data_IF_610754802997
#
_entry.id   IF_610754802997
#
_cell.length_a   1.000
_cell.length_b   1.000
_cell.length_c   1.000
_cell.angle_alpha   90.00
_cell.angle_beta   90.00
_cell.angle_gamma   90.00
#
_symmetry.space_group_name_H-M   'P 1'
#
loop_
_entity.id
_entity.type
_entity.pdbx_description
1 polymer ?
#
# COMPACT_ATOMS: atom_id res chain seq x y z
N UNK A 1 -8.44 17.54 -17.42
CA UNK A 1 -8.53 16.01 -17.22
C UNK A 1 -7.50 15.42 -18.06
N UNK A 2 -6.42 14.32 -17.83
CA UNK A 2 -5.91 13.37 -18.34
C UNK A 2 -6.97 12.30 -18.75
N UNK A 3 -6.84 11.56 -19.78
CA UNK A 3 -7.56 9.98 -19.58
C UNK A 3 -6.42 9.24 -19.52
N UNK A 4 -6.83 8.61 -18.31
CA UNK A 4 -5.62 7.64 -18.39
C UNK A 4 -5.72 6.12 -19.61
N UNK A 5 -4.65 5.89 -19.92
CA UNK A 5 -4.39 4.95 -20.75
C UNK A 5 -3.74 3.52 -19.51
N UNK A 6 -3.95 2.34 -19.82
CA UNK A 6 -2.97 1.28 -19.78
C UNK A 6 -2.12 1.09 -19.80
N UNK A 7 -0.86 0.78 -18.99
CA UNK A 7 0.55 0.79 -19.51
C UNK A 7 1.51 2.08 -19.53
N UNK A 8 0.62 3.05 -19.67
CA UNK A 8 1.46 4.63 -19.35
C UNK A 8 1.83 4.89 -17.54
N UNK A 9 2.61 5.82 -17.89
CA UNK A 9 3.09 6.52 -16.03
C UNK A 9 2.26 7.66 -16.01
N UNK A 10 1.94 7.92 -15.33
CA UNK A 10 1.28 9.08 -14.10
C UNK A 10 1.95 10.21 -13.39
N UNK A 11 1.81 11.12 -13.37
CA UNK A 11 2.38 12.33 -11.72
C UNK A 11 2.03 11.21 -10.65
N UNK A 12 2.28 10.94 -10.01
CA UNK A 12 2.19 10.63 -8.48
C UNK A 12 1.42 11.87 -7.91
N UNK A 13 2.20 12.93 -7.66
CA UNK A 13 0.87 14.05 -7.25
C UNK A 13 -0.72 14.73 -7.95
N UNK A 14 -0.24 14.14 -8.96
CA UNK A 14 -1.86 14.13 -9.88
C UNK A 14 -2.64 13.39 -9.28
N UNK A 15 -2.10 12.01 -8.93
CA UNK A 15 -2.73 10.70 -8.26
C UNK A 15 -2.84 11.02 -6.70
N UNK A 16 -2.55 11.94 -6.52
CA UNK A 16 -2.57 12.02 -4.29
C UNK A 16 -3.64 13.32 -4.55
N UNK A 17 -3.85 14.52 -5.46
CA UNK A 17 -4.44 15.45 -5.79
C UNK A 17 -6.07 14.86 -5.92
N UNK A 18 -6.27 13.38 -6.85
CA UNK A 18 -7.62 12.80 -7.14
C UNK A 18 -7.70 12.14 -6.03
N UNK A 19 -7.07 11.52 -4.96
CA UNK A 19 -7.57 11.32 -3.40
C UNK A 19 -8.14 12.15 -2.79
N UNK A 20 -7.53 13.34 -2.49
CA UNK A 20 -8.02 14.95 -2.10
C UNK A 20 -9.61 14.77 -2.76
N UNK A 21 -9.41 14.99 -3.55
CA UNK A 21 -10.54 15.79 -4.33
C UNK A 21 -12.07 14.68 -4.37
N UNK A 22 -11.39 12.81 -3.96
CA UNK A 22 -12.81 12.23 -4.07
C UNK A 22 -12.66 11.77 -2.20
N UNK A 23 -11.84 12.12 -1.44
CA UNK A 23 -12.21 12.30 0.00
C UNK A 23 -12.81 13.36 0.36
N UNK A 24 -12.83 14.46 -0.16
CA UNK A 24 -13.48 15.91 0.31
C UNK A 24 -15.11 15.42 -0.39
N UNK A 25 -15.23 14.79 -1.88
CA UNK A 25 -16.41 15.11 -2.75
C UNK A 25 -17.11 13.79 -2.16
N UNK A 26 -16.79 12.65 -1.89
CA UNK A 26 -17.32 11.36 -1.49
C UNK A 26 -17.18 10.73 -0.28
N UNK A 27 -15.86 10.74 0.26
CA UNK A 27 -15.99 10.61 1.43
C UNK A 27 -14.67 9.57 1.60
N UNK A 28 -14.23 9.27 3.03
CA UNK A 28 -12.49 8.49 2.89
C UNK A 28 -12.94 7.59 3.12
N UNK A 29 -14.05 6.40 3.36
CA UNK A 29 -14.16 5.34 2.90
C UNK A 29 -14.24 4.73 1.66
N UNK A 30 -14.47 5.77 0.89
CA UNK A 30 -14.22 5.24 -1.18
C UNK A 30 -12.85 5.21 -1.05
N UNK A 31 -11.90 6.00 -0.37
CA UNK A 31 -10.19 5.66 -0.17
C UNK A 31 -9.75 4.06 0.24
N UNK A 32 -10.65 3.64 1.02
CA UNK A 32 -9.97 2.18 1.43
C UNK A 32 -10.82 1.26 0.49
N UNK A 33 -11.81 1.64 -0.02
CA UNK A 33 -12.61 0.54 -1.11
C UNK A 33 -11.67 0.35 -2.27
N UNK A 34 -11.10 1.64 -2.72
CA UNK A 34 -10.11 1.74 -4.03
C UNK A 34 -8.71 1.07 -3.30
N UNK A 35 -8.35 1.47 -2.05
CA UNK A 35 -7.39 0.62 -1.64
C UNK A 35 -7.37 -0.96 -1.63
N UNK A 36 -8.45 -1.23 -1.47
CA UNK A 36 -8.92 -3.00 -1.63
C UNK A 36 -8.43 -3.74 -2.92
N UNK A 37 -8.75 -2.22 -3.48
CA UNK A 37 -8.79 -3.21 -5.49
C UNK A 37 -7.21 -3.15 -5.44
N UNK A 38 -6.07 -2.86 -5.25
CA UNK A 38 -5.08 -2.06 -5.09
C UNK A 38 -4.10 -4.14 -5.34
N UNK A 39 -4.36 -5.15 -4.61
CA UNK A 39 -3.96 -6.11 -4.75
C UNK A 39 -4.66 -7.21 -5.98
N UNK A 40 -5.64 -6.56 -6.60
CA UNK A 40 -6.30 -7.38 -7.65
C UNK A 40 -5.25 -6.54 -9.17
N UNK A 41 -5.12 -5.47 -9.17
CA UNK A 41 -4.25 -4.76 -10.18
C UNK A 41 -3.08 -3.78 -10.10
N UNK A 42 -1.72 -4.14 -9.08
CA UNK A 42 -0.73 -4.10 -8.52
C UNK A 42 -0.21 -5.07 -9.44
N UNK A 43 1.13 -5.03 -9.48
CA UNK A 43 1.99 -6.00 -9.97
C UNK A 43 3.02 -5.92 -8.25
N UNK A 44 2.61 -6.96 -7.87
CA UNK A 44 3.34 -8.05 -6.65
C UNK A 44 4.41 -8.87 -7.26
N UNK A 45 5.25 -9.16 -6.18
CA UNK A 45 6.31 -10.10 -6.48
C UNK A 45 5.68 -11.23 -6.88
N UNK A 46 6.53 -12.26 -6.89
CA UNK A 46 5.83 -13.73 -7.10
C UNK A 46 6.13 -14.32 -5.44
N UNK A 47 5.64 -16.10 -5.11
CA UNK A 47 6.05 -16.79 -3.95
C UNK A 47 5.33 -15.95 -3.06
N UNK A 48 4.43 -15.11 -2.66
CA UNK A 48 3.55 -14.67 -1.58
C UNK A 48 2.68 -16.23 -0.86
N UNK A 49 3.09 -16.80 0.05
CA UNK A 49 2.49 -17.89 0.44
C UNK A 49 1.97 -18.08 2.00
N UNK A 50 1.87 -16.29 2.62
CA UNK A 50 1.49 -16.32 3.81
C UNK A 50 1.45 -14.71 3.88
N UNK A 51 0.61 -14.65 5.36
CA UNK A 51 0.60 -12.98 5.74
C UNK A 51 1.06 -12.21 6.02
N UNK A 52 2.62 -12.89 6.43
CA UNK A 52 3.89 -11.99 7.25
C UNK A 52 4.59 -11.53 5.49
N UNK A 53 4.70 -12.54 4.57
CA UNK A 53 5.56 -12.04 3.21
C UNK A 53 4.02 -11.36 2.29
N UNK A 54 2.87 -11.66 2.94
CA UNK A 54 2.07 -10.64 1.93
C UNK A 54 2.27 -8.99 2.31
N UNK A 55 2.39 -8.90 3.94
CA UNK A 55 2.48 -7.62 4.35
C UNK A 55 3.77 -6.88 3.87
N UNK A 56 4.84 -7.52 4.17
CA UNK A 56 6.15 -6.97 3.47
C UNK A 56 6.25 -6.76 1.66
N UNK A 57 5.34 -7.75 1.01
CA UNK A 57 5.72 -7.44 -0.50
C UNK A 57 4.98 -6.65 -0.78
N UNK A 58 4.20 -5.63 0.48
CA UNK A 58 3.36 -4.35 0.07
C UNK A 58 4.53 -3.34 -0.48
N UNK A 59 6.00 -3.26 0.44
CA UNK A 59 6.92 -2.50 0.30
C UNK A 59 7.34 -2.38 -1.21
N UNK A 60 7.71 -3.82 -1.49
CA UNK A 60 8.09 -4.33 -2.97
C UNK A 60 7.35 -4.11 -3.96
N UNK A 61 6.23 -4.10 -3.82
CA UNK A 61 5.25 -3.85 -4.64
C UNK A 61 5.12 -2.70 -5.20
N UNK A 62 5.38 -1.35 -4.02
CA UNK A 62 5.08 -0.42 -3.96
C UNK A 62 6.70 0.87 -4.93
N UNK A 63 7.32 0.02 -4.48
CA UNK A 63 8.77 0.16 -5.64
C UNK A 63 8.81 -0.30 -6.84
N UNK A 64 7.82 -1.43 -6.87
CA UNK A 64 7.85 -2.03 -8.91
C UNK A 64 7.10 -1.26 -9.31
N UNK A 65 5.99 -0.47 -8.65
CA UNK A 65 5.03 -0.06 -9.51
C UNK A 65 4.98 2.10 -9.40
N UNK A 66 5.94 2.11 -9.19
CA UNK A 66 7.18 3.84 -8.90
C UNK A 66 8.03 4.48 -10.05
N UNK A 67 8.09 5.35 -9.92
CA UNK A 67 9.11 5.65 -10.84
C UNK A 67 9.94 7.11 -10.44
N UNK A 68 11.10 7.02 -10.36
CA UNK A 68 11.95 8.15 -10.37
C UNK A 68 13.26 8.25 -11.43
N UNK A 69 12.52 9.43 -12.23
CA UNK A 69 13.40 9.52 -13.95
C UNK A 69 13.14 8.64 -14.66
N UNK A 70 12.28 7.98 -14.96
CA UNK A 70 11.71 7.13 -15.50
C UNK A 70 12.19 5.86 -15.12
N UNK A 71 12.92 5.45 -14.08
CA UNK A 71 13.59 3.93 -13.60
C UNK A 71 12.68 3.57 -12.58
N UNK A 72 12.19 2.15 -12.26
CA UNK A 72 11.73 1.85 -10.98
C UNK A 72 12.45 1.45 -10.05
N UNK A 73 11.82 1.68 -8.87
CA UNK A 73 12.49 1.73 -7.16
C UNK A 73 12.81 0.46 -7.19
N UNK A 74 12.91 -0.24 -7.56
CA UNK A 74 12.89 -2.16 -7.85
C UNK A 74 13.45 -2.52 -8.81
N UNK A 75 14.85 -3.40 -8.71
CA UNK A 75 15.14 -3.85 -9.45
C UNK A 75 14.75 -5.65 -9.25
N UNK A 76 13.82 -6.46 -9.93
CA UNK A 76 14.28 -7.48 -9.91
C UNK A 76 14.93 -8.73 -10.28
N UNK A 77 15.82 -8.39 -10.64
CA UNK A 77 17.36 -9.17 -11.18
C UNK A 77 18.44 -9.26 -10.07
N UNK A 78 18.38 -7.94 -9.51
CA UNK A 78 19.28 -7.38 -7.82
C UNK A 78 18.55 -7.64 -7.01
N UNK A 79 17.56 -7.37 -6.75
CA UNK A 79 17.05 -7.15 -5.47
C UNK A 79 17.12 -6.14 -5.25
N UNK A 80 17.62 -5.23 -5.69
CA UNK A 80 17.97 -3.40 -5.28
C UNK A 80 16.69 -2.95 -4.69
N UNK A 81 16.38 -1.84 -4.03
CA UNK A 81 15.29 -1.49 -3.79
C UNK A 81 16.39 0.38 -3.60
N UNK A 82 15.64 1.17 -4.08
CA UNK A 82 15.79 2.74 -4.23
C UNK A 82 14.85 3.42 -3.24
N UNK A 83 15.59 4.52 -2.56
CA UNK A 83 14.77 5.19 -1.85
C UNK A 83 13.96 6.48 -3.28
N UNK A 84 13.32 6.97 -2.11
CA UNK A 84 12.38 8.26 -2.65
C UNK A 84 11.12 8.80 -2.78
N UNK A 85 10.63 7.73 -2.33
CA UNK A 85 8.97 7.62 -2.47
C UNK A 85 8.45 7.02 -1.01
N UNK A 86 9.46 6.96 0.02
CA UNK A 86 8.45 6.55 1.28
C UNK A 86 8.50 4.93 0.72
N UNK A 87 8.02 4.26 2.34
CA UNK A 87 8.18 2.80 2.50
C UNK A 87 6.58 2.43 3.05
N UNK A 88 6.48 0.92 2.87
CA UNK A 88 5.75 0.25 3.70
C UNK A 88 6.51 -0.63 4.93
N UNK A 89 6.72 -0.36 5.87
CA UNK A 89 7.93 -1.31 6.77
C UNK A 89 6.54 -2.11 7.69
N UNK A 90 6.92 -3.11 7.30
CA UNK A 90 6.53 -4.52 8.15
C UNK A 90 7.28 -4.48 9.56
N UNK A 91 6.65 -4.54 10.73
CA UNK A 91 7.40 -4.88 11.90
C UNK A 91 6.87 -6.25 12.97
N UNK A 92 7.44 -6.99 13.36
CA UNK A 92 6.67 -8.02 14.04
C UNK A 92 6.33 -6.99 16.12
N UNK A 93 5.11 -7.23 16.43
CA UNK A 93 4.93 -6.90 17.40
C UNK A 93 4.76 -7.81 18.52
N UNK A 94 3.91 -8.99 18.23
CA UNK A 94 4.01 -10.81 18.77
C UNK A 94 3.52 -11.70 17.84
N UNK A 95 3.32 -12.55 18.74
CA UNK A 95 3.33 -13.84 17.57
C UNK A 95 1.90 -14.03 16.71
N UNK A 96 1.28 -12.80 17.30
CA UNK A 96 0.05 -13.21 16.30
C UNK A 96 -0.43 -11.36 15.92
N UNK A 97 0.58 -10.46 16.26
CA UNK A 97 0.06 -8.79 15.68
C UNK A 97 1.77 -8.90 15.08
N UNK A 98 1.24 -7.92 14.11
CA UNK A 98 1.93 -6.85 13.63
C UNK A 98 1.86 -5.70 13.46
N UNK A 99 2.70 -4.52 13.00
CA UNK A 99 2.65 -2.98 12.75
C UNK A 99 3.06 -2.84 11.37
N UNK A 100 2.18 -2.37 10.69
CA UNK A 100 2.76 -1.68 9.50
C UNK A 100 2.74 -0.27 9.51
N UNK A 101 3.98 0.18 9.50
CA UNK A 101 4.27 1.99 9.44
C UNK A 101 4.43 1.91 7.95
N UNK A 102 3.51 2.95 7.47
CA UNK A 102 3.54 3.19 6.47
C UNK A 102 4.11 4.57 6.19
N UNK A 103 5.03 5.16 5.92
CA UNK A 103 5.94 6.48 5.39
C UNK A 103 5.85 6.92 3.96
N UNK A 104 4.93 6.76 3.36
CA UNK A 104 4.60 6.88 2.27
C UNK A 104 3.71 8.23 2.02
N UNK A 105 3.52 9.07 0.66
CA UNK A 105 2.61 10.25 0.69
C UNK A 105 1.16 9.89 0.80
N UNK A 106 0.52 8.38 0.81
CA UNK A 106 -0.81 8.22 0.56
C UNK A 106 -1.80 8.32 1.57
N UNK A 107 -2.90 8.92 1.22
CA UNK A 107 -4.26 8.78 2.70
C UNK A 107 -4.29 7.52 3.27
N UNK A 108 -4.03 7.60 4.88
CA UNK A 108 -4.02 6.36 5.62
C UNK A 108 -4.98 5.02 5.45
N UNK A 109 -6.08 5.72 5.23
CA UNK A 109 -7.78 5.10 4.34
C UNK A 109 -7.29 4.04 3.61
N UNK A 110 -6.37 4.50 2.04
CA UNK A 110 -5.90 3.71 0.84
C UNK A 110 -4.84 2.91 1.90
N UNK A 111 -3.95 3.38 2.31
CA UNK A 111 -3.14 2.40 3.08
C UNK A 111 -3.56 1.31 3.59
N UNK A 112 -4.63 1.46 4.35
CA UNK A 112 -5.37 0.91 5.27
C UNK A 112 -6.48 -0.26 4.53
N UNK A 113 -6.65 0.06 3.33
CA UNK A 113 -7.53 -0.89 2.59
C UNK A 113 -6.65 -1.80 2.08
N UNK A 114 -5.60 -1.38 1.43
CA UNK A 114 -4.30 -2.39 1.05
C UNK A 114 -3.80 -3.01 1.92
N UNK A 115 -3.37 -3.08 3.27
CA UNK A 115 -3.04 -4.12 4.19
C UNK A 115 -4.19 -5.16 4.54
N UNK A 116 -5.38 -4.36 4.87
CA UNK A 116 -6.59 -5.07 5.13
C UNK A 116 -6.89 -5.97 3.95
N UNK A 117 -6.62 -5.58 2.90
CA UNK A 117 -7.58 -6.58 1.63
C UNK A 117 -5.83 -7.77 1.69
N UNK A 118 -4.88 -7.39 1.58
CA UNK A 118 -3.63 -8.21 1.78
C UNK A 118 -3.54 -9.04 2.75
N UNK A 119 -4.02 -8.60 3.99
CA UNK A 119 -4.21 -9.80 5.48
C UNK A 119 -4.92 -10.39 5.15
N UNK A 120 -6.47 -10.09 4.84
CA UNK A 120 -7.69 -11.51 4.56
C UNK A 120 -7.24 -12.31 3.35
N UNK A 121 -6.50 -11.86 2.95
CA UNK A 121 -6.33 -12.97 1.57
C UNK A 121 -5.17 -13.71 2.15
N UNK A 122 -4.21 -13.18 2.69
CA UNK A 122 -2.98 -14.02 3.17
C UNK A 122 -3.55 -14.57 4.43
N UNK A 123 -4.76 -14.87 5.60
CA UNK A 123 -4.43 -14.90 6.38
C UNK A 123 -4.61 -16.35 7.09
N UNK A 124 -4.26 -17.13 7.79
CA UNK A 124 -3.87 -18.45 8.20
C UNK A 124 -5.29 -19.53 7.91
N UNK A 125 -5.56 -20.49 7.46
CA UNK A 125 -6.03 -21.30 6.99
C UNK A 125 -7.43 -21.42 8.01
N UNK A 126 -6.99 -21.46 9.29
CA UNK A 126 -7.57 -21.41 10.93
C UNK A 126 -7.78 -20.42 11.11
N UNK A 127 -7.24 -19.37 11.14
CA UNK A 127 -7.83 -17.88 11.54
C UNK A 127 -9.35 -17.31 10.81
N UNK A 128 -10.18 -16.99 11.88
CA UNK A 128 -11.63 -17.15 11.11
C UNK A 128 -11.73 -15.50 10.44
N UNK A 129 -10.61 -14.59 10.96
CA UNK A 129 -10.72 -13.17 10.66
C UNK A 129 -9.53 -12.16 11.19
N UNK A 130 -9.03 -11.38 10.15
CA UNK A 130 -7.91 -10.75 10.60
C UNK A 130 -8.31 -9.03 11.24
N UNK A 131 -7.86 -8.73 12.36
CA UNK A 131 -8.91 -7.06 12.67
C UNK A 131 -7.08 -6.38 12.05
N UNK A 132 -7.69 -5.28 11.05
CA UNK A 132 -6.82 -4.51 10.86
C UNK A 132 -7.12 -2.84 12.08
N UNK A 133 -6.45 -2.50 12.06
CA UNK A 133 -7.04 -1.14 13.36
C UNK A 133 -5.85 -0.12 12.81
N UNK A 134 -6.46 1.89 12.62
CA UNK A 134 -5.27 2.64 12.63
C UNK A 134 -4.67 2.67 13.93
N UNK A 135 -3.73 2.76 14.08
CA UNK A 135 -2.66 3.36 15.86
C UNK A 135 -3.34 4.58 15.82
N UNK A 136 -3.86 4.72 16.76
CA UNK A 136 -4.23 6.42 17.08
C UNK A 136 -3.53 7.08 18.27
N UNK A 137 -2.89 6.48 18.92
CA UNK A 137 -1.82 6.94 19.70
C UNK A 137 -0.11 6.70 19.14
N UNK A 138 -0.36 6.73 17.63
CA UNK A 138 0.86 6.83 16.78
C UNK A 138 1.14 8.04 16.30
N UNK A 139 1.97 8.55 15.32
CA UNK A 139 2.12 9.76 14.50
C UNK A 139 1.32 9.61 13.27
N UNK A 140 0.48 10.04 12.97
CA UNK A 140 -0.52 10.38 11.74
C UNK A 140 -0.25 11.35 10.50
N UNK A 141 -0.30 11.07 9.46
CA UNK A 141 -0.36 12.48 8.59
C UNK A 141 -1.62 12.90 8.25
N UNK A 142 -2.53 12.58 8.99
CA UNK A 142 -3.81 13.22 9.25
C UNK A 142 -3.72 14.45 10.10
N UNK A 143 -2.98 14.47 11.43
CA UNK A 143 -2.74 15.38 12.48
C UNK A 143 -1.54 16.45 12.34
N UNK A 144 -0.87 16.39 10.96
CA UNK A 144 0.40 16.79 10.81
C UNK A 144 1.53 16.76 11.39
#
# INVERSE_FOLDING_TARGET
MVDPKPGHWYSQQAWLDSFKTIAETVGSLTLTAIGRRIPENAKFPPGIDGIEKALRAIDLAYHMNHRIAGTTLFNSRTHEMTEGVGHYAYHDADEKSARMVCDNPYPCEFDFGIIEAMALRFKPSDCLFVKVTHDDSAPCRKKG
#
